data_IF_010325664350
#
_entry.id   IF_010325664350
#
_cell.length_a   1.000
_cell.length_b   1.000
_cell.length_c   1.000
_cell.angle_alpha   90.00
_cell.angle_beta   90.00
_cell.angle_gamma   90.00
#
_symmetry.space_group_name_H-M   'P 1'
#
loop_
_entity.id
_entity.type
_entity.pdbx_description
1 polymer ?
#
# COMPACT_ATOMS: atom_id res chain seq x y z
N UNK A 1 19.33 23.85 35.31
CA UNK A 1 19.71 23.45 34.10
C UNK A 1 18.28 22.37 33.71
N UNK A 2 17.23 22.56 32.33
CA UNK A 2 15.44 22.28 32.90
C UNK A 2 16.28 20.74 31.77
N UNK A 3 15.33 19.74 32.49
CA UNK A 3 15.51 18.41 31.46
C UNK A 3 15.08 18.50 30.29
N UNK A 4 14.02 19.44 29.67
CA UNK A 4 14.00 19.66 28.11
C UNK A 4 15.21 20.07 27.40
N UNK A 5 15.89 21.42 28.20
CA UNK A 5 17.32 21.63 27.39
C UNK A 5 18.70 20.77 27.69
N UNK A 6 18.64 19.94 28.50
CA UNK A 6 19.19 18.55 28.35
C UNK A 6 19.08 17.49 27.62
N UNK A 7 17.72 17.25 27.18
CA UNK A 7 17.38 16.17 25.96
C UNK A 7 17.24 16.98 24.62
N UNK A 8 17.55 18.11 24.44
CA UNK A 8 17.40 18.97 23.30
C UNK A 8 19.29 18.62 23.32
N UNK A 9 19.75 19.11 23.84
CA UNK A 9 21.20 18.76 23.81
C UNK A 9 21.65 17.21 23.29
N UNK A 10 21.19 16.07 23.97
CA UNK A 10 21.23 15.01 23.80
C UNK A 10 21.15 14.42 22.39
N UNK A 11 20.02 15.37 22.05
CA UNK A 11 19.93 15.45 20.35
C UNK A 11 20.14 15.47 19.34
N UNK A 12 21.47 16.76 19.73
CA UNK A 12 22.11 17.02 19.00
C UNK A 12 22.99 16.54 18.58
N UNK A 13 23.90 16.09 19.54
CA UNK A 13 25.12 15.14 19.54
C UNK A 13 24.98 13.55 19.83
N UNK A 14 23.80 13.26 19.98
CA UNK A 14 23.49 11.41 19.75
C UNK A 14 22.56 11.80 18.98
N UNK A 15 22.99 10.59 17.70
CA UNK A 15 21.95 10.23 16.78
C UNK A 15 20.76 10.43 16.73
N UNK A 16 19.64 11.11 15.87
CA UNK A 16 18.38 10.28 16.26
C UNK A 16 17.88 8.93 16.37
N UNK A 17 17.55 8.51 17.18
CA UNK A 17 17.55 7.37 17.43
C UNK A 17 16.31 6.53 16.87
N UNK A 18 16.14 5.42 15.64
CA UNK A 18 15.56 5.26 14.77
C UNK A 18 14.11 4.68 15.38
N UNK A 19 14.29 4.55 16.52
CA UNK A 19 12.73 4.10 16.74
C UNK A 19 11.92 5.40 17.16
N UNK A 20 12.10 6.39 17.84
CA UNK A 20 11.80 7.40 18.40
C UNK A 20 11.54 8.28 16.55
N UNK A 21 12.56 7.94 15.63
CA UNK A 21 12.47 8.82 14.03
C UNK A 21 10.95 8.17 14.00
N UNK A 22 10.79 6.39 13.89
CA UNK A 22 9.71 5.87 13.39
C UNK A 22 8.01 6.16 13.71
N UNK A 23 8.19 6.67 15.24
CA UNK A 23 7.26 6.91 16.49
C UNK A 23 6.87 8.58 15.69
N UNK A 24 7.96 9.57 15.48
CA UNK A 24 7.32 10.46 14.78
C UNK A 24 7.16 11.09 13.25
N UNK A 25 7.23 10.20 12.95
CA UNK A 25 7.19 9.71 11.31
C UNK A 25 5.80 8.89 11.49
N UNK A 26 5.05 8.06 12.35
CA UNK A 26 4.17 7.60 12.23
C UNK A 26 3.04 8.42 13.05
N UNK A 27 3.19 8.96 14.40
CA UNK A 27 2.28 10.35 14.70
C UNK A 27 2.08 11.57 13.58
N UNK A 28 2.90 11.54 12.77
CA UNK A 28 2.74 12.75 11.47
C UNK A 28 2.12 12.31 10.06
N UNK A 29 2.39 10.83 10.19
CA UNK A 29 1.03 10.00 8.87
C UNK A 29 0.17 9.60 9.11
N UNK A 30 -0.03 9.22 10.15
CA UNK A 30 -0.86 8.47 10.58
C UNK A 30 -2.45 8.58 10.04
N UNK A 31 -2.76 10.06 9.94
CA UNK A 31 -4.29 10.53 9.97
C UNK A 31 -4.43 10.24 7.74
N UNK A 32 -3.29 10.40 7.23
CA UNK A 32 -3.25 10.15 6.07
C UNK A 32 -2.97 8.74 5.65
N UNK A 33 -2.49 8.01 6.56
CA UNK A 33 -2.13 6.44 6.31
C UNK A 33 -3.79 6.12 6.25
N UNK A 34 -4.54 6.60 7.29
CA UNK A 34 -6.42 6.26 7.45
C UNK A 34 -7.36 7.13 6.69
N UNK A 35 -6.80 8.01 6.15
CA UNK A 35 -7.57 8.74 4.96
C UNK A 35 -7.34 8.09 3.75
N UNK A 36 -6.18 7.22 3.62
CA UNK A 36 -5.97 6.54 2.26
C UNK A 36 -6.43 4.84 2.59
N UNK A 37 -6.34 4.62 3.61
CA UNK A 37 -7.42 3.43 3.68
C UNK A 37 -9.25 3.75 3.66
N UNK A 38 -9.33 4.55 4.04
CA UNK A 38 -10.59 5.19 3.69
C UNK A 38 -10.96 5.49 2.59
N UNK A 39 -10.18 5.95 1.16
CA UNK A 39 -10.53 5.41 0.16
C UNK A 39 -10.12 4.08 -0.71
N UNK A 40 -9.26 3.33 -0.21
CA UNK A 40 -9.08 2.02 -0.47
C UNK A 40 -11.02 1.53 -0.21
N UNK A 41 -11.21 1.55 1.37
CA UNK A 41 -12.39 0.93 1.34
C UNK A 41 -13.16 1.36 0.53
N UNK A 42 -14.04 2.84 0.43
CA UNK A 42 -15.02 3.09 -0.95
C UNK A 42 -14.41 2.07 -1.53
N UNK A 43 -13.30 2.20 -2.95
CA UNK A 43 -13.38 1.78 -3.76
C UNK A 43 -13.90 0.13 -3.87
N UNK A 44 -13.64 -0.52 -2.73
CA UNK A 44 -13.97 -1.66 -2.20
C UNK A 44 -15.43 -2.12 -2.62
N UNK A 45 -16.20 -1.29 -1.95
CA UNK A 45 -17.65 -0.63 -2.07
C UNK A 45 -18.23 -0.51 -3.39
N UNK A 46 -17.65 -0.19 -4.05
CA UNK A 46 -17.53 0.51 -5.06
C UNK A 46 -17.13 -0.96 -5.85
N UNK A 47 -16.18 -1.72 -5.87
CA UNK A 47 -16.43 -2.93 -6.73
C UNK A 47 -17.34 -3.77 -6.53
N UNK A 48 -17.44 -4.47 -5.00
CA UNK A 48 -18.49 -5.43 -4.91
C UNK A 48 -20.32 -4.67 -5.55
N UNK A 49 -20.23 -2.99 -5.55
CA UNK A 49 -21.27 -2.85 -6.39
C UNK A 49 -21.41 -3.29 -7.64
N UNK A 50 -20.21 -3.01 -8.18
CA UNK A 50 -20.31 -2.88 -9.44
C UNK A 50 -20.83 -4.67 -9.89
N UNK A 51 -19.90 -5.70 -9.23
CA UNK A 51 -19.53 -7.28 -9.94
C UNK A 51 -21.58 -7.76 -9.24
N UNK A 52 -22.30 -6.64 -8.34
CA UNK A 52 -23.50 -7.58 -8.20
C UNK A 52 -24.12 -6.40 -9.39
N UNK A 53 -24.29 -5.96 -9.61
CA UNK A 53 -24.67 -5.24 -10.93
C UNK A 53 -24.61 -5.84 -12.28
N UNK A 54 -23.50 -6.87 -12.28
CA UNK A 54 -22.91 -7.71 -13.52
C UNK A 54 -21.72 -7.74 -14.16
N UNK A 55 -21.01 -6.05 -13.60
CA UNK A 55 -19.60 -6.28 -14.32
C UNK A 55 -18.66 -6.91 -13.52
N UNK A 56 -18.47 -7.58 -14.43
CA UNK A 56 -17.33 -8.35 -14.13
C UNK A 56 -15.66 -7.56 -14.73
N UNK A 57 -15.11 -6.66 -13.95
CA UNK A 57 -13.89 -5.95 -14.04
C UNK A 57 -12.87 -6.58 -14.62
N UNK A 58 -12.51 -8.02 -14.59
CA UNK A 58 -11.36 -8.50 -14.89
C UNK A 58 -11.32 -9.15 -16.54
N UNK A 59 -12.66 -9.78 -16.77
CA UNK A 59 -12.92 -9.93 -17.80
C UNK A 59 -12.96 -8.61 -18.93
N UNK A 60 -13.47 -7.67 -18.24
CA UNK A 60 -13.73 -5.92 -18.92
C UNK A 60 -12.14 -5.68 -19.73
N UNK A 61 -11.48 -5.70 -18.38
CA UNK A 61 -9.87 -5.52 -18.65
C UNK A 61 -9.18 -6.25 -19.17
N UNK A 62 -9.51 -7.55 -19.42
CA UNK A 62 -8.37 -8.89 -20.38
C UNK A 62 -9.37 -8.62 -21.64
N UNK A 63 -10.14 -8.29 -22.07
CA UNK A 63 -10.63 -7.82 -23.51
C UNK A 63 -10.18 -6.34 -24.01
N UNK A 64 -10.24 -5.73 -23.29
CA UNK A 64 -9.89 -4.60 -23.45
C UNK A 64 -7.75 -4.48 -23.83
N UNK A 65 -7.53 -5.07 -23.33
CA UNK A 65 -5.98 -5.37 -23.07
C UNK A 65 -6.07 -6.33 -24.30
N UNK A 66 -6.56 -7.22 -24.38
CA UNK A 66 -6.34 -8.43 -25.16
C UNK A 66 -5.20 -9.77 -24.69
N UNK A 67 -5.11 -9.16 -23.35
CA UNK A 67 -4.07 -10.34 -22.72
C UNK A 67 -4.22 -10.38 -21.37
N UNK A 68 -4.27 -11.42 -20.34
CA UNK A 68 -4.65 -11.84 -19.51
C UNK A 68 -3.95 -10.88 -18.74
N UNK A 69 -4.70 -10.28 -17.32
CA UNK A 69 -3.96 -9.39 -16.49
C UNK A 69 -3.25 -9.74 -15.22
N UNK A 70 -3.44 -11.51 -14.82
CA UNK A 70 -2.78 -12.11 -14.28
C UNK A 70 -1.48 -13.15 -15.55
N UNK A 71 -0.27 -13.35 -15.45
CA UNK A 71 0.17 -13.96 -16.60
C UNK A 71 -0.22 -15.49 -15.87
N UNK A 72 0.16 -16.24 -16.67
CA UNK A 72 0.07 -17.78 -16.70
C UNK A 72 0.82 -17.94 -15.73
N UNK A 73 0.19 -18.16 -14.15
CA UNK A 73 1.21 -18.31 -13.44
C UNK A 73 1.74 -19.85 -13.20
N UNK A 74 0.73 -20.98 -14.05
CA UNK A 74 0.92 -22.35 -14.11
C UNK A 74 2.26 -23.09 -14.81
N UNK A 75 3.12 -22.10 -15.30
CA UNK A 75 4.35 -22.40 -15.77
C UNK A 75 5.53 -21.70 -15.07
N UNK A 76 5.30 -20.70 -14.54
CA UNK A 76 6.33 -19.83 -13.26
C UNK A 76 7.01 -20.70 -12.40
N UNK A 77 8.16 -20.29 -12.15
CA UNK A 77 8.71 -20.54 -10.51
C UNK A 77 7.85 -19.75 -10.06
N UNK A 78 8.36 -20.48 -8.01
CA UNK A 78 7.59 -19.27 -6.96
C UNK A 78 8.45 -18.06 -6.89
N UNK A 79 9.66 -18.02 -6.98
CA UNK A 79 10.65 -17.07 -7.16
C UNK A 79 10.48 -16.82 -8.60
N UNK A 80 10.50 -16.45 -9.19
CA UNK A 80 9.72 -15.73 -10.40
C UNK A 80 8.22 -15.00 -10.14
N UNK A 81 7.52 -15.38 -9.69
CA UNK A 81 6.53 -15.27 -9.70
C UNK A 81 6.40 -14.03 -7.74
N UNK A 82 7.63 -14.42 -6.52
CA UNK A 82 7.41 -14.09 -6.01
C UNK A 82 8.30 -11.61 -6.41
N UNK A 83 9.47 -12.48 -7.46
CA UNK A 83 10.03 -11.84 -8.10
C UNK A 83 8.77 -10.09 -9.29
N UNK A 84 7.62 -10.75 -9.85
CA UNK A 84 6.82 -10.30 -10.02
C UNK A 84 5.99 -9.46 -9.18
N UNK A 85 5.66 -10.06 -8.23
CA UNK A 85 5.29 -9.33 -7.49
C UNK A 85 5.53 -7.86 -6.38
N UNK A 86 6.84 -8.69 -6.57
CA UNK A 86 7.59 -7.46 -5.55
C UNK A 86 7.64 -6.21 -6.20
N UNK A 87 8.16 -6.76 -7.88
CA UNK A 87 8.25 -5.53 -8.43
C UNK A 87 7.14 -5.04 -9.06
N UNK A 88 5.79 -5.54 -9.26
CA UNK A 88 4.87 -4.84 -9.38
C UNK A 88 4.10 -3.95 -8.26
N UNK A 89 4.15 -4.42 -7.01
CA UNK A 89 3.69 -4.00 -5.84
C UNK A 89 4.84 -2.86 -5.55
N UNK A 90 6.04 -2.55 -5.54
CA UNK A 90 7.28 -1.89 -5.30
C UNK A 90 6.48 -0.01 -6.32
N UNK A 91 6.21 -1.01 -8.15
CA UNK A 91 6.12 0.28 -8.54
C UNK A 91 4.90 1.41 -8.10
N UNK A 92 3.86 0.62 -8.08
CA UNK A 92 2.30 0.65 -7.02
C UNK A 92 2.65 1.70 -5.81
N UNK A 93 3.58 1.44 -5.11
CA UNK A 93 4.29 1.81 -4.00
C UNK A 93 4.92 2.92 -4.20
N UNK A 94 5.55 3.38 -4.79
CA UNK A 94 6.32 4.46 -5.43
C UNK A 94 5.69 5.17 -6.24
N UNK A 95 4.73 4.61 -7.02
CA UNK A 95 3.50 5.96 -7.81
C UNK A 95 2.20 6.35 -6.89
N UNK A 96 2.39 5.82 -5.51
CA UNK A 96 1.36 6.36 -4.36
C UNK A 96 2.14 7.59 -3.74
N UNK A 97 3.58 7.15 -3.39
CA UNK A 97 4.22 8.27 -2.91
C UNK A 97 4.06 9.79 -4.12
N UNK A 98 4.68 9.64 -5.20
CA UNK A 98 5.16 10.26 -6.32
C UNK A 98 3.67 10.79 -6.96
N UNK A 99 2.46 10.48 -6.24
CA UNK A 99 0.97 11.36 -6.15
C UNK A 99 1.13 12.18 -5.88
N UNK A 100 2.10 12.73 -4.72
CA UNK A 100 1.78 14.39 -4.60
C UNK A 100 2.02 15.34 -5.64
N UNK A 101 2.92 14.84 -6.32
CA UNK A 101 3.01 16.32 -7.82
C UNK A 101 2.09 16.17 -8.67
N UNK A 102 0.92 15.29 -8.86
CA UNK A 102 -0.34 15.82 -9.62
C UNK A 102 -1.18 16.42 -8.87
N UNK A 103 -1.03 16.38 -7.20
CA UNK A 103 -1.94 17.32 -6.21
C UNK A 103 -2.33 16.33 -5.32
N UNK A 104 -2.04 14.84 -5.45
CA UNK A 104 -2.37 13.86 -4.87
C UNK A 104 -3.46 13.30 -5.19
N UNK A 105 -4.06 13.46 -6.95
CA UNK A 105 -4.93 12.93 -7.46
C UNK A 105 -4.83 11.40 -8.19
N UNK A 106 -3.58 11.74 -8.96
CA UNK A 106 -2.86 9.88 -8.37
C UNK A 106 -3.28 9.24 -7.71
N UNK A 107 -2.64 9.48 -6.31
CA UNK A 107 -2.56 8.57 -5.02
C UNK A 107 -4.00 8.19 -4.80
N UNK A 108 -5.26 9.34 -4.92
CA UNK A 108 -6.33 9.43 -4.27
C UNK A 108 -6.86 7.87 -5.45
N UNK A 109 -6.67 8.21 -6.96
CA UNK A 109 -6.86 7.38 -7.76
C UNK A 109 -6.68 6.13 -8.03
N UNK A 110 -5.03 5.85 -7.14
CA UNK A 110 -4.89 4.38 -7.24
C UNK A 110 -5.01 3.52 -5.82
N UNK A 111 -5.88 4.48 -4.94
CA UNK A 111 -6.35 3.42 -4.09
C UNK A 111 -8.05 3.40 -4.19
N UNK A 112 -8.56 4.08 -4.88
CA UNK A 112 -9.88 3.96 -5.24
C UNK A 112 -9.84 2.67 -5.80
N UNK A 113 -9.52 3.02 -6.99
CA UNK A 113 -8.97 1.57 -8.67
C UNK A 113 -8.75 0.70 -8.09
N UNK A 114 -7.42 0.79 -7.01
CA UNK A 114 -6.82 -0.64 -6.44
C UNK A 114 -8.82 -1.38 -5.59
N UNK A 115 -8.79 -0.50 -4.69
CA UNK A 115 -9.89 -0.99 -3.99
C UNK A 115 -11.50 -1.37 -4.45
N UNK A 116 -11.32 -0.88 -5.81
CA UNK A 116 -12.47 -1.27 -6.99
C UNK A 116 -11.64 -3.11 -7.51
N UNK A 117 -10.65 -3.28 -7.92
CA UNK A 117 -10.47 -3.93 -8.17
C UNK A 117 -10.63 -5.33 -7.14
N UNK A 118 -9.80 -5.17 -6.22
CA UNK A 118 -9.70 -6.18 -5.06
C UNK A 118 -11.28 -6.39 -4.62
N UNK A 119 -12.13 -5.60 -4.70
CA UNK A 119 -13.80 -5.77 -4.36
C UNK A 119 -14.60 -6.54 -5.43
N UNK A 120 -14.05 -6.00 -6.84
CA UNK A 120 -15.09 -6.47 -7.63
C UNK A 120 -14.29 -8.37 -8.01
N UNK A 121 -13.23 -8.47 -7.89
CA UNK A 121 -12.38 -9.87 -7.92
C UNK A 121 -12.54 -10.49 -6.86
N UNK A 122 -12.67 -9.98 -5.32
CA UNK A 122 -12.90 -10.58 -4.03
C UNK A 122 -14.55 -11.03 -4.26
N UNK A 123 -15.91 -10.18 -4.53
CA UNK A 123 -17.32 -10.65 -4.87
C UNK A 123 -17.42 -11.56 -5.97
N UNK A 124 -16.86 -11.84 -6.72
CA UNK A 124 -16.71 -13.01 -8.10
C UNK A 124 -15.61 -13.86 -7.21
N UNK A 125 -14.97 -13.82 -6.52
CA UNK A 125 -14.27 -15.52 -5.81
C UNK A 125 -15.18 -15.82 -5.21
N UNK A 126 -15.96 -14.58 -4.19
CA UNK A 126 -17.15 -15.21 -3.28
C UNK A 126 -18.47 -15.72 -3.66
N UNK A 127 -18.87 -15.90 -4.97
CA UNK A 127 -19.96 -16.55 -5.80
C UNK A 127 -19.87 -17.50 -6.22
N UNK A 128 -18.37 -17.73 -6.75
CA UNK A 128 -18.75 -18.90 -7.55
C UNK A 128 -16.85 -20.17 -6.06
N UNK A 129 -16.08 -19.51 -5.76
CA UNK A 129 -15.36 -20.53 -4.53
C UNK A 129 -15.97 -20.35 -3.71
N UNK A 130 -16.30 -19.35 -2.97
CA UNK A 130 -16.78 -19.05 -2.06
C UNK A 130 -15.89 -17.94 -0.60
N UNK A 131 -16.31 -17.70 0.46
CA UNK A 131 -15.95 -17.15 1.22
C UNK A 131 -14.75 -17.10 1.91
N UNK A 132 -14.22 -18.87 2.06
CA UNK A 132 -13.54 -19.02 2.81
C UNK A 132 -11.84 -19.46 1.62
N UNK A 133 -12.11 -19.01 0.77
CA UNK A 133 -11.67 -19.28 -0.47
C UNK A 133 -10.53 -18.02 -0.80
N UNK A 134 -11.44 -16.94 -0.80
CA UNK A 134 -11.00 -15.50 -0.50
C UNK A 134 -9.90 -15.11 0.62
N UNK A 135 -10.66 -15.91 1.51
CA UNK A 135 -9.81 -15.44 2.80
C UNK A 135 -8.82 -16.14 3.05
N UNK A 136 -8.18 -16.96 2.68
CA UNK A 136 -7.23 -18.11 2.40
C UNK A 136 -6.59 -17.49 1.22
N UNK A 137 -6.99 -16.94 -0.06
CA UNK A 137 -6.19 -16.68 -1.10
C UNK A 137 -5.75 -14.86 -0.87
N UNK A 138 -6.29 -14.17 -0.18
CA UNK A 138 -6.23 -12.82 -0.17
C UNK A 138 -5.61 -12.40 1.58
N UNK A 139 -5.80 -12.85 2.97
CA UNK A 139 -5.36 -12.36 3.72
C UNK A 139 -3.85 -12.56 4.18
N UNK A 140 -2.95 -13.66 3.77
CA UNK A 140 -1.89 -13.69 4.15
C UNK A 140 -1.30 -12.80 3.74
N UNK A 141 -1.39 -12.93 2.63
CA UNK A 141 -0.49 -11.71 2.40
C UNK A 141 -0.96 -10.19 1.86
N UNK A 142 -2.11 -10.71 2.29
CA UNK A 142 -2.92 -8.55 2.43
C UNK A 142 -2.80 -8.09 3.48
N UNK A 143 -2.49 -8.90 4.69
CA UNK A 143 -2.12 -7.88 6.26
C UNK A 143 -0.44 -7.43 5.69
N UNK A 144 0.29 -7.84 5.14
CA UNK A 144 1.42 -7.24 4.63
C UNK A 144 1.50 -5.52 3.91
N UNK A 145 0.40 -6.35 2.58
CA UNK A 145 0.83 -5.18 1.29
C UNK A 145 -0.37 -3.81 1.86
N UNK A 146 -1.55 -4.34 1.97
CA UNK A 146 -2.27 -3.29 2.51
C UNK A 146 -1.67 -1.79 3.51
N UNK A 147 -1.21 -2.63 4.40
CA UNK A 147 -0.67 -1.61 5.37
C UNK A 147 0.72 -0.61 4.30
N UNK A 148 1.91 -1.65 3.51
CA UNK A 148 2.42 -0.99 2.91
C UNK A 148 2.11 0.22 1.67
N UNK A 149 0.62 -0.38 1.37
CA UNK A 149 0.80 0.82 -0.25
C UNK A 149 -0.33 2.12 0.78
N UNK A 150 -0.69 1.76 1.93
CA UNK A 150 -1.40 2.85 3.37
C UNK A 150 -0.33 3.55 3.58
N UNK A 151 0.81 3.39 3.72
CA UNK A 151 1.77 4.06 4.51
C UNK A 151 2.48 4.83 2.98
N UNK A 152 2.81 4.17 1.97
CA UNK A 152 3.17 4.75 0.42
C UNK A 152 2.12 6.29 0.45
N UNK A 153 0.82 5.96 0.35
CA UNK A 153 -0.13 6.87 0.09
C UNK A 153 -0.35 8.23 1.31
N UNK A 154 0.32 7.62 2.08
CA UNK A 154 -0.64 8.63 3.57
C UNK A 154 0.81 9.31 3.34
N UNK A 155 1.97 8.86 2.68
CA UNK A 155 3.46 9.56 2.96
C UNK A 155 3.39 10.56 1.15
N UNK A 156 2.40 10.31 0.06
CA UNK A 156 2.12 11.35 -0.80
C UNK A 156 0.91 12.39 -0.39
N UNK A 157 -0.07 11.71 0.56
CA UNK A 157 -0.81 13.21 0.95
C UNK A 157 -0.18 14.18 1.86
N UNK A 158 0.40 13.45 2.65
CA UNK A 158 1.51 14.12 4.06
C UNK A 158 2.23 15.54 3.27
N UNK A 159 3.06 14.79 1.84
CA UNK A 159 3.81 15.64 0.97
C UNK A 159 3.30 16.63 0.55
N UNK A 160 2.13 16.18 -0.07
CA UNK A 160 1.04 17.47 -0.86
C UNK A 160 0.81 18.79 0.21
N UNK A 161 0.06 18.16 1.29
CA UNK A 161 -0.23 18.87 2.66
C UNK A 161 1.35 20.08 2.63
N UNK A 162 2.20 19.40 2.95
CA UNK A 162 3.48 19.63 3.17
C UNK A 162 3.87 21.12 1.96
N UNK A 163 3.84 20.83 0.59
CA UNK A 163 3.71 22.00 -0.26
C UNK A 163 2.44 22.50 -0.28
N UNK A 164 1.24 22.53 0.07
CA UNK A 164 0.19 23.31 0.17
C UNK A 164 0.40 24.32 1.30
N UNK A 165 1.47 24.33 2.66
CA UNK A 165 1.44 25.08 3.71
C UNK A 165 3.00 25.74 3.22
N UNK A 166 3.70 25.41 2.36
CA UNK A 166 4.96 26.05 1.92
C UNK A 166 4.20 27.38 0.97
N UNK A 167 3.38 26.89 -0.21
CA UNK A 167 2.70 28.06 -0.77
C UNK A 167 2.05 29.30 -0.11
N UNK A 168 1.17 28.16 0.83
CA UNK A 168 0.68 29.50 1.82
C UNK A 168 1.83 30.37 2.58
N UNK A 169 3.19 30.22 2.96
CA UNK A 169 3.56 30.92 3.85
C UNK A 169 3.83 30.58 4.95
N UNK A 170 3.22 29.34 5.10
CA UNK A 170 3.28 28.80 6.95
C UNK A 170 4.35 28.08 7.17
N UNK A 171 5.13 27.66 6.04
CA UNK A 171 6.33 26.66 6.20
C UNK A 171 7.23 27.18 5.20
N UNK A 172 8.48 27.22 6.21
CA UNK A 172 9.93 27.52 5.29
C UNK A 172 10.50 26.58 4.47
N UNK A 173 10.04 25.61 4.58
CA UNK A 173 11.11 24.31 3.64
C UNK A 173 9.96 23.24 3.64
N UNK A 174 9.77 22.41 2.34
CA UNK A 174 9.03 21.52 2.00
C UNK A 174 9.59 20.06 2.99
N UNK A 175 10.88 20.27 2.53
CA UNK A 175 12.07 19.17 2.85
C UNK A 175 12.83 19.20 3.74
N UNK A 176 12.98 18.78 4.99
CA UNK A 176 14.38 19.14 6.13
C UNK A 176 14.64 17.71 6.40
N UNK A 177 16.33 17.85 6.87
CA UNK A 177 17.14 16.45 6.82
C UNK A 177 16.17 15.86 7.66
N UNK A 178 15.84 15.83 9.01
CA UNK A 178 14.74 15.37 9.65
C UNK A 178 14.08 15.01 9.27
N UNK A 179 12.72 15.81 8.64
CA UNK A 179 11.61 14.70 7.95
C UNK A 179 11.90 13.84 6.89
N UNK A 180 12.99 14.07 6.00
CA UNK A 180 13.66 13.17 4.90
C UNK A 180 13.76 11.56 5.69
N UNK A 181 14.84 11.99 6.87
CA UNK A 181 15.17 10.77 7.47
C UNK A 181 14.22 10.17 8.00
N UNK A 182 12.98 10.94 8.62
CA UNK A 182 11.98 10.00 9.59
C UNK A 182 11.29 8.96 8.27
N UNK A 183 10.45 10.34 7.75
CA UNK A 183 9.99 9.52 6.29
C UNK A 183 10.89 8.75 5.54
N UNK A 184 11.85 8.43 5.31
CA UNK A 184 12.96 7.01 4.55
C UNK A 184 12.64 6.01 5.37
N UNK A 185 12.66 6.31 6.41
CA UNK A 185 12.69 4.95 7.86
C UNK A 185 11.18 4.37 7.55
N UNK A 186 9.86 5.25 7.69
CA UNK A 186 8.88 5.00 7.71
C UNK A 186 8.40 3.85 5.97
N UNK A 187 9.19 4.53 4.93
CA UNK A 187 8.88 4.04 3.40
C UNK A 187 9.62 2.94 3.82
N UNK A 188 10.95 2.93 4.36
CA UNK A 188 11.67 1.25 4.51
C UNK A 188 10.52 0.38 4.80
N UNK A 189 9.92 0.61 6.28
CA UNK A 189 9.29 -0.14 6.77
C UNK A 189 8.04 -0.98 5.66
N UNK A 190 7.47 0.41 5.11
CA UNK A 190 6.34 -0.35 3.99
C UNK A 190 6.99 -0.69 2.90
N UNK A 191 8.19 -1.06 2.40
CA UNK A 191 8.76 -1.58 1.46
C UNK A 191 9.03 -2.93 1.73
N UNK A 192 9.27 -2.80 3.43
CA UNK A 192 9.51 -4.59 3.76
C UNK A 192 8.61 -5.08 3.70
N UNK A 193 7.36 -4.32 4.54
CA UNK A 193 6.20 -5.37 4.73
C UNK A 193 5.54 -6.15 2.79
N UNK A 194 6.07 -5.04 1.63
CA UNK A 194 5.86 -5.59 0.46
C UNK A 194 6.69 -6.51 0.17
N UNK A 195 7.97 -6.63 1.19
CA UNK A 195 9.05 -8.20 0.33
C UNK A 195 8.46 -9.20 1.37
N UNK A 196 7.70 -9.08 2.47
CA UNK A 196 7.03 -10.33 3.29
C UNK A 196 5.74 -10.22 2.20
N UNK A 197 5.03 -9.53 1.78
CA UNK A 197 3.70 -10.03 1.27
C UNK A 197 4.44 -10.68 -0.38
N UNK A 198 5.49 -10.45 -1.25
CA UNK A 198 5.29 -11.06 -2.00
C UNK A 198 5.65 -12.81 -2.07
N UNK A 199 6.43 -12.73 -1.00
CA UNK A 199 7.17 -13.72 -0.52
C UNK A 199 5.81 -14.89 0.23
N UNK A 200 4.83 -14.64 0.79
CA UNK A 200 3.60 -14.73 1.58
C UNK A 200 2.90 -15.55 0.07
N UNK A 201 2.73 -14.72 -0.69
CA UNK A 201 2.04 -14.61 -2.01
C UNK A 201 1.78 -15.71 -2.81
N UNK A 202 3.42 -15.82 -3.04
CA UNK A 202 3.99 -16.64 -3.75
C UNK A 202 4.51 -18.44 -3.50
N UNK A 203 4.47 -18.20 -1.92
CA UNK A 203 5.36 -19.46 -1.62
C UNK A 203 4.08 -20.17 -0.34
N UNK A 204 3.26 -19.26 0.39
CA UNK A 204 2.65 -19.73 1.45
C UNK A 204 1.09 -19.52 1.01
N UNK A 205 0.32 -18.68 0.21
CA UNK A 205 -0.84 -18.81 -0.34
C UNK A 205 -1.32 -19.33 -1.05
N UNK A 206 -0.36 -20.15 -2.28
CA UNK A 206 -0.89 -21.33 -2.60
C UNK A 206 -1.07 -22.94 -2.25
N UNK A 207 0.32 -22.99 -1.09
CA UNK A 207 0.20 -24.10 -0.51
C UNK A 207 -0.98 -24.40 0.78
N UNK A 208 -1.44 -23.06 0.81
CA UNK A 208 -3.12 -23.10 2.06
C UNK A 208 -3.80 -23.70 1.11
N UNK A 209 -4.18 -23.02 0.13
CA UNK A 209 -5.31 -23.06 -1.07
C UNK A 209 -4.84 -24.41 -1.62
N UNK A 210 -4.21 -25.19 -1.58
CA UNK A 210 -3.71 -26.57 -2.04
C UNK A 210 -4.25 -27.74 -0.64
N UNK A 211 -3.55 -27.20 0.34
CA UNK A 211 -3.68 -28.36 1.69
C UNK A 211 -5.09 -28.10 2.32
N UNK A 212 -6.08 -27.01 1.72
CA UNK A 212 -7.70 -26.30 1.75
C UNK A 212 -8.89 -26.87 1.12
N UNK A 213 -8.18 -26.60 0.10
CA UNK A 213 -9.55 -26.78 -1.32
C UNK A 213 -8.81 -27.66 -2.44
N UNK A 214 -7.52 -28.30 -2.34
CA UNK A 214 -7.64 -29.33 -3.40
C UNK A 214 -8.13 -30.88 -2.57
N UNK A 215 -9.28 -30.89 -3.22
CA UNK A 215 -9.80 -32.41 -2.91
C UNK A 215 -10.00 -32.81 -4.23
#
# INVERSE_FOLDING_TARGET
>A
MNERTQRERDRSTGGYPPREALADAWDEHSRYVGFAAGLFAIGILIGIALMAAGYNLLEIIEEMVGEPLFPDIGGQSRTELARFLLVNNTRAFLLSILGALTLGLLTAWAMVFNGIIVGNLGAFIASNDGIGFILVGLLPHGIFELPALFIAAGVGFRLLYRVGQRLRGSRDAILTKRYFYRTGLLVLVGWLLLVVAAVVEAFVTPALLEALFAA
#
